data_IF_230531784898
#
_entry.id   IF_230531784898
#
_cell.length_a   1.000
_cell.length_b   1.000
_cell.length_c   1.000
_cell.angle_alpha   90.00
_cell.angle_beta   90.00
_cell.angle_gamma   90.00
#
_symmetry.space_group_name_H-M   'P 1'
#
loop_
_entity.id
_entity.type
_entity.pdbx_description
1 polymer ?
#
# COMPACT_ATOMS: atom_id res chain seq x y z
N UNK A 1 8.88 -16.95 -5.38
CA UNK A 1 8.02 -16.11 -6.46
C UNK A 1 7.21 -15.00 -5.82
N UNK A 2 7.07 -13.88 -5.74
CA UNK A 2 6.49 -12.84 -5.78
C UNK A 2 6.05 -11.94 -6.83
N UNK A 3 4.70 -11.72 -6.99
CA UNK A 3 4.35 -11.02 -8.20
C UNK A 3 3.43 -9.77 -7.78
N UNK A 4 2.84 -9.17 -9.04
CA UNK A 4 2.03 -7.88 -8.41
C UNK A 4 0.71 -8.26 -9.11
N UNK A 5 -0.60 -8.34 -8.97
CA UNK A 5 -2.00 -8.32 -9.18
C UNK A 5 -2.60 -7.16 -9.39
N UNK A 6 -3.38 -6.17 -10.33
CA UNK A 6 -3.26 -5.24 -10.97
C UNK A 6 -4.95 -5.20 -11.46
N UNK A 7 -5.75 -4.05 -11.58
CA UNK A 7 -7.05 -4.57 -11.39
C UNK A 7 -7.72 -2.52 -11.83
N UNK A 8 -8.17 -2.58 -13.40
CA UNK A 8 -9.08 -1.51 -13.23
C UNK A 8 -9.97 -1.55 -12.79
N UNK A 9 -10.80 -0.58 -11.82
CA UNK A 9 -12.23 -1.26 -11.70
C UNK A 9 -13.09 0.22 -11.47
N UNK A 10 -14.49 -0.33 -11.94
CA UNK A 10 -15.15 1.35 -11.97
C UNK A 10 -16.30 0.91 -10.37
N UNK A 11 -16.36 2.31 -10.14
CA UNK A 11 -17.40 2.71 -8.85
C UNK A 11 -17.77 4.25 -9.15
N UNK A 12 -18.70 4.27 -8.83
CA UNK A 12 -19.46 5.77 -8.69
C UNK A 12 -19.15 6.21 -10.16
N UNK A 13 -19.21 5.97 -11.52
CA UNK A 13 -18.97 6.26 -12.60
C UNK A 13 -17.24 6.36 -12.56
N UNK A 14 -16.51 6.23 -11.70
CA UNK A 14 -14.85 6.70 -11.94
C UNK A 14 -14.63 5.97 -12.35
N UNK A 15 -13.14 5.95 -12.72
CA UNK A 15 -12.43 4.56 -13.24
C UNK A 15 -11.17 5.00 -11.96
N UNK A 16 -10.52 3.57 -11.56
CA UNK A 16 -9.32 3.69 -10.82
C UNK A 16 -8.43 2.46 -11.05
N UNK A 17 -7.28 2.16 -10.89
CA UNK A 17 -6.66 1.28 -10.23
C UNK A 17 -5.72 0.73 -9.17
N UNK A 18 -6.35 -0.80 -8.80
CA UNK A 18 -5.95 -1.16 -7.31
C UNK A 18 -4.49 -2.43 -7.80
N UNK A 19 -3.37 -1.69 -7.03
CA UNK A 19 -2.04 -2.89 -7.37
C UNK A 19 -2.03 -3.55 -6.29
N UNK A 20 -1.75 -4.48 -5.77
CA UNK A 20 -1.75 -5.32 -4.55
C UNK A 20 -0.22 -6.02 -4.95
N UNK A 21 0.44 -6.03 -3.40
CA UNK A 21 1.89 -6.09 -3.74
C UNK A 21 2.33 -7.01 -2.70
N UNK A 22 3.46 -7.97 -2.75
CA UNK A 22 3.62 -8.73 -1.30
C UNK A 22 5.36 -8.18 -1.34
N UNK A 23 6.34 -8.07 -0.65
CA UNK A 23 7.64 -7.62 -1.75
C UNK A 23 8.19 -8.81 -1.29
N UNK A 24 9.88 -9.08 -1.73
CA UNK A 24 9.98 -10.00 -0.90
C UNK A 24 10.79 -9.88 0.12
N UNK A 25 11.31 -10.70 0.97
CA UNK A 25 12.41 -10.83 2.04
C UNK A 25 13.82 -10.15 1.97
N UNK A 26 14.35 -10.22 0.94
CA UNK A 26 15.68 -9.89 0.22
C UNK A 26 15.47 -8.42 -0.04
N UNK A 27 16.19 -7.67 0.81
CA UNK A 27 16.26 -5.93 0.66
C UNK A 27 16.65 -5.90 -0.88
N UNK A 28 17.39 -6.47 -2.10
CA UNK A 28 18.27 -6.02 -3.25
C UNK A 28 16.81 -6.48 -3.85
N UNK A 29 16.29 -7.49 -4.08
CA UNK A 29 14.98 -7.88 -4.80
C UNK A 29 13.65 -7.04 -4.33
N UNK A 30 13.46 -6.49 -3.29
CA UNK A 30 12.38 -5.45 -2.80
C UNK A 30 12.43 -3.98 -3.65
N UNK A 31 13.84 -3.83 -4.16
CA UNK A 31 13.58 -2.49 -4.65
C UNK A 31 13.19 -2.65 -6.13
N UNK A 32 14.14 -3.68 -6.93
CA UNK A 32 13.42 -4.62 -7.96
C UNK A 32 12.56 -4.18 -8.95
N UNK A 33 11.77 -4.89 -7.80
CA UNK A 33 10.32 -5.28 -7.61
C UNK A 33 9.18 -3.86 -7.91
N UNK A 34 9.81 -3.01 -7.08
CA UNK A 34 8.97 -1.58 -6.92
C UNK A 34 9.30 -0.82 -7.99
N UNK A 35 10.18 -1.02 -9.02
CA UNK A 35 10.07 -1.01 -10.31
C UNK A 35 9.86 -1.25 -11.16
N UNK A 36 9.51 -2.98 -11.19
CA UNK A 36 8.88 -4.01 -11.87
C UNK A 36 7.31 -2.94 -11.92
N UNK A 37 6.92 -2.99 -10.83
CA UNK A 37 5.67 -2.89 -10.47
C UNK A 37 5.29 -1.27 -11.03
N UNK A 38 5.81 -0.20 -10.80
CA UNK A 38 5.87 0.82 -11.81
C UNK A 38 6.17 0.91 -13.10
N UNK A 39 6.89 0.06 -14.04
CA UNK A 39 6.40 -0.53 -15.23
C UNK A 39 5.46 -0.88 -15.65
N UNK A 40 5.22 -1.85 -14.38
CA UNK A 40 3.29 -2.88 -14.91
C UNK A 40 2.58 -1.86 -15.25
N UNK A 41 2.26 -1.07 -13.95
CA UNK A 41 1.37 0.16 -13.96
C UNK A 41 1.53 1.13 -15.50
N UNK A 42 2.63 1.46 -15.78
CA UNK A 42 2.52 2.35 -17.04
C UNK A 42 1.94 1.18 -18.07
N UNK A 43 2.82 -0.01 -18.40
CA UNK A 43 1.98 -0.77 -19.56
C UNK A 43 0.70 -1.25 -19.37
N UNK A 44 0.22 -1.62 -18.29
CA UNK A 44 -1.09 -1.82 -18.24
C UNK A 44 -2.13 -0.71 -17.55
N UNK A 45 -2.05 0.06 -17.27
CA UNK A 45 -3.17 1.19 -16.40
C UNK A 45 -3.08 2.12 -17.36
N UNK A 46 -4.52 2.79 -17.88
CA UNK A 46 -4.54 3.88 -18.99
C UNK A 46 -3.58 5.04 -17.92
N UNK A 47 -3.36 6.00 -19.07
CA UNK A 47 -2.31 7.67 -17.49
C UNK A 47 -3.74 8.31 -16.99
N UNK A 48 -4.48 8.28 -17.81
CA UNK A 48 -5.87 9.13 -16.99
C UNK A 48 -6.20 8.40 -15.95
N UNK A 49 -6.41 7.11 -15.50
CA UNK A 49 -6.77 6.16 -14.50
C UNK A 49 -5.45 6.63 -13.33
N UNK A 50 -6.39 6.79 -12.24
CA UNK A 50 -5.25 7.03 -10.81
C UNK A 50 -4.94 5.58 -10.22
N UNK A 51 -4.39 5.04 -9.46
CA UNK A 51 -3.58 4.41 -8.92
C UNK A 51 -3.54 3.86 -7.66
N UNK A 52 -4.17 3.00 -6.68
CA UNK A 52 -4.09 2.91 -5.31
C UNK A 52 -2.68 2.12 -5.43
N UNK A 53 -1.61 1.70 -4.81
CA UNK A 53 -0.92 0.39 -4.32
C UNK A 53 -0.83 0.13 -2.52
N UNK A 54 -1.20 -1.42 -2.68
CA UNK A 54 -1.21 -1.48 -1.25
C UNK A 54 -0.64 -3.00 -1.41
N UNK A 55 0.09 -3.32 -0.13
CA UNK A 55 0.29 -4.39 0.45
C UNK A 55 1.19 -4.58 1.49
N UNK A 56 2.26 -5.83 1.67
CA UNK A 56 3.21 -5.77 2.59
C UNK A 56 4.47 -5.47 1.73
N UNK A 57 5.10 -4.47 2.39
CA UNK A 57 6.28 -4.09 1.68
C UNK A 57 7.13 -4.62 2.11
N UNK A 58 7.28 -5.71 3.51
CA UNK A 58 8.65 -5.98 3.88
C UNK A 58 9.66 -5.58 4.10
N UNK A 59 9.14 -3.95 4.40
CA UNK A 59 10.43 -2.94 4.48
C UNK A 59 9.60 -1.79 5.57
N UNK A 60 10.56 -1.35 5.95
CA UNK A 60 10.23 -0.06 7.24
C UNK A 60 10.07 1.50 6.37
N UNK A 61 9.34 2.45 6.66
CA UNK A 61 9.09 3.86 6.48
C UNK A 61 10.80 4.56 6.20
N UNK A 62 10.97 5.41 5.32
CA UNK A 62 12.15 6.23 5.44
C UNK A 62 12.89 5.39 4.86
N UNK A 63 12.67 3.67 3.94
CA UNK A 63 13.90 3.40 3.21
C UNK A 63 13.61 2.87 1.93
N UNK A 64 14.74 2.95 1.09
CA UNK A 64 14.93 3.01 -0.23
C UNK A 64 13.83 2.41 -1.26
N UNK A 65 13.28 1.71 -0.82
CA UNK A 65 11.56 0.74 -1.66
C UNK A 65 11.04 1.80 -0.82
N UNK A 66 10.69 2.52 0.56
CA UNK A 66 9.15 2.88 0.74
C UNK A 66 9.34 3.86 -0.18
N UNK A 67 10.59 4.92 -0.12
CA UNK A 67 10.70 6.23 -1.17
C UNK A 67 10.74 6.30 -2.48
N UNK A 68 10.85 4.76 -3.02
CA UNK A 68 10.61 4.27 -4.62
C UNK A 68 8.94 4.29 -4.85
N UNK A 69 7.96 3.49 -3.49
CA UNK A 69 6.87 3.84 -3.89
C UNK A 69 6.32 4.63 -3.77
N UNK A 70 6.47 5.93 -3.16
CA UNK A 70 6.09 7.41 -3.03
C UNK A 70 6.43 8.23 -4.04
N UNK A 71 7.20 7.61 -5.20
CA UNK A 71 7.37 8.60 -6.67
C UNK A 71 6.14 8.29 -6.89
N UNK A 72 5.22 7.54 -6.71
CA UNK A 72 3.94 7.73 -7.41
C UNK A 72 2.49 7.72 -6.54
N UNK A 73 2.76 8.02 -5.37
CA UNK A 73 1.76 7.98 -4.40
C UNK A 73 2.01 8.77 -3.17
N UNK A 74 1.58 9.14 -2.26
CA UNK A 74 1.09 9.32 -0.93
C UNK A 74 1.07 8.43 -0.33
N UNK A 75 2.05 8.47 0.98
CA UNK A 75 1.82 7.07 2.02
C UNK A 75 0.40 7.83 2.61
N UNK A 76 -0.17 7.07 2.54
CA UNK A 76 -1.70 7.27 3.09
C UNK A 76 -1.54 7.04 4.87
N UNK A 77 -0.70 6.52 5.23
CA UNK A 77 -0.48 6.99 6.77
C UNK A 77 0.09 8.00 7.30
N UNK A 78 1.07 8.46 6.42
CA UNK A 78 1.72 9.41 6.95
C UNK A 78 1.00 11.24 6.32
N UNK A 79 -0.08 10.47 5.32
CA UNK A 79 -1.13 12.06 5.05
C UNK A 79 -2.47 12.01 6.47
N UNK A 80 -2.77 10.90 7.02
CA UNK A 80 -3.88 10.83 7.51
C UNK A 80 -3.88 9.93 8.48
N UNK A 81 -3.24 9.43 8.75
CA UNK A 81 -2.95 8.14 10.09
C UNK A 81 -2.75 9.07 11.17
N UNK A 82 -3.35 7.99 12.34
CA UNK A 82 -2.81 8.74 13.52
C UNK A 82 -1.37 8.00 14.69
N UNK A 83 -1.07 7.96 15.60
CA UNK A 83 -0.16 6.82 16.08
C UNK A 83 1.07 5.99 15.40
N UNK A 84 1.24 5.18 15.97
CA UNK A 84 2.60 4.54 15.78
C UNK A 84 2.12 3.77 14.08
N UNK A 85 1.14 3.13 13.76
CA UNK A 85 0.70 2.68 12.44
C UNK A 85 1.00 0.70 12.36
N UNK A 86 2.02 0.60 13.28
CA UNK A 86 2.72 -0.24 13.49
C UNK A 86 1.56 -1.80 13.25
N UNK A 87 1.73 -2.63 12.05
CA UNK A 87 1.28 -3.23 11.67
C UNK A 87 1.67 -4.89 11.71
N UNK A 88 3.14 -5.45 12.17
CA UNK A 88 3.51 -6.11 12.32
C UNK A 88 4.42 -6.27 13.96
N UNK A 89 4.02 -7.34 14.75
CA UNK A 89 3.02 -8.71 14.72
C UNK A 89 2.11 -8.29 15.12
N UNK A 90 0.78 -8.79 14.95
CA UNK A 90 0.09 -8.13 15.34
C UNK A 90 -0.36 -7.91 16.87
N UNK A 91 -0.15 -9.38 17.55
CA UNK A 91 0.08 -9.37 19.16
C UNK A 91 0.82 -8.35 19.72
N UNK A 92 2.02 -7.93 19.16
CA UNK A 92 2.92 -7.55 19.67
C UNK A 92 3.75 -6.00 18.74
N UNK A 93 3.21 -5.17 18.46
CA UNK A 93 3.53 -4.50 16.97
C UNK A 93 4.49 -3.70 17.01
N UNK A 94 5.53 -3.89 16.50
CA UNK A 94 6.93 -2.59 16.41
C UNK A 94 7.36 -2.16 15.62
N UNK A 95 6.54 -2.90 14.12
CA UNK A 95 7.25 -2.15 12.66
C UNK A 95 5.72 -1.89 12.34
N UNK A 96 5.74 -0.83 11.14
CA UNK A 96 4.88 -0.88 9.96
C UNK A 96 5.43 -1.21 8.55
N UNK A 97 4.88 -2.32 8.32
CA UNK A 97 5.54 -3.22 7.16
C UNK A 97 4.43 -3.13 6.14
N UNK A 98 3.14 -3.04 6.28
CA UNK A 98 2.13 -2.80 5.56
C UNK A 98 1.69 -1.39 5.06
N UNK A 99 1.51 -1.16 3.73
CA UNK A 99 0.90 0.00 3.38
C UNK A 99 -0.10 0.71 2.46
N UNK A 100 -0.46 1.57 1.78
CA UNK A 100 -1.40 1.82 1.34
C UNK A 100 -0.92 3.09 0.57
N UNK A 101 -0.27 3.52 -1.03
CA UNK A 101 -0.20 4.82 -1.45
C UNK A 101 -1.01 5.06 -2.22
N UNK A 102 -1.61 5.95 -2.09
CA UNK A 102 -2.77 6.54 -3.40
C UNK A 102 -2.05 7.71 -4.00
N UNK A 103 -2.29 7.59 -5.64
CA UNK A 103 -2.16 8.66 -6.41
C UNK A 103 -2.85 9.91 -6.16
N UNK A 104 -2.51 10.85 -6.16
CA UNK A 104 -2.61 12.44 -5.84
C UNK A 104 -3.81 13.49 -6.49
N UNK A 105 -4.39 12.33 -6.86
CA UNK A 105 -6.06 12.29 -7.67
C UNK A 105 -6.77 12.20 -6.47
N UNK A 106 -6.21 11.25 -5.59
CA UNK A 106 -6.96 10.29 -4.30
C UNK A 106 -7.08 11.61 -3.69
N UNK A 107 -8.52 12.30 -2.36
CA UNK A 107 -8.06 12.69 -1.09
C UNK A 107 -8.09 11.29 -0.49
N UNK A 108 -7.41 11.88 0.72
CA UNK A 108 -6.82 10.26 1.60
C UNK A 108 -7.59 11.08 3.16
N UNK A 109 -8.60 10.36 3.10
CA UNK A 109 -9.88 11.11 4.39
C UNK A 109 -9.45 10.84 5.52
N UNK A 110 -8.88 9.27 5.79
CA UNK A 110 -8.40 8.71 6.85
C UNK A 110 -7.55 7.13 6.74
N UNK A 111 -6.83 7.50 7.43
CA UNK A 111 -5.91 6.12 7.75
C UNK A 111 -6.13 5.28 9.37
N UNK A 112 -6.18 4.27 9.31
CA UNK A 112 -6.33 3.22 10.62
C UNK A 112 -5.81 2.00 10.72
N UNK A 113 -4.96 1.67 11.78
CA UNK A 113 -4.41 0.18 12.12
C UNK A 113 -5.29 -0.21 12.92
N UNK A 114 -6.13 -1.48 12.08
CA UNK A 114 -7.39 -2.36 13.45
C UNK A 114 -6.68 -3.28 14.08
N UNK A 115 -7.15 -2.91 15.38
CA UNK A 115 -6.81 -4.66 16.46
C UNK A 115 -7.71 -4.82 17.20
N UNK A 116 -7.41 -5.91 17.33
CA UNK A 116 -8.28 -6.54 18.66
C UNK A 116 -7.99 -8.09 18.47
N UNK A 117 -8.76 -9.01 19.38
CA UNK A 117 -8.60 -10.30 19.30
C UNK A 117 -9.07 -11.38 18.36
N UNK A 118 -9.77 -10.59 17.43
CA UNK A 118 -10.10 -11.33 16.25
C UNK A 118 -9.51 -11.03 15.02
N UNK A 119 -8.79 -10.11 14.96
CA UNK A 119 -6.97 -9.29 14.36
C UNK A 119 -6.05 -10.22 14.93
N UNK A 120 -6.05 -10.43 15.66
CA UNK A 120 -4.83 -11.47 16.48
C UNK A 120 -5.00 -12.85 15.90
N UNK A 121 -6.28 -13.29 15.62
CA UNK A 121 -6.44 -14.67 15.73
C UNK A 121 -6.45 -14.61 14.06
N UNK A 122 -6.79 -14.12 13.05
CA UNK A 122 -6.97 -13.91 11.73
C UNK A 122 -5.60 -13.74 11.08
N UNK A 123 -4.53 -13.24 11.60
CA UNK A 123 -3.14 -12.88 10.85
C UNK A 123 -2.45 -12.35 12.41
N UNK A 124 -0.91 -12.59 11.57
CA UNK A 124 0.11 -12.09 12.23
C UNK A 124 0.74 -10.64 11.84
N UNK A 125 -0.54 -9.97 10.85
CA UNK A 125 -0.57 -8.74 10.79
C UNK A 125 -1.78 -8.08 11.10
N UNK A 126 -1.43 -6.49 11.26
CA UNK A 126 -2.60 -5.99 11.45
C UNK A 126 -3.09 -5.62 10.22
N UNK A 127 -4.44 -5.29 9.85
CA UNK A 127 -4.72 -4.43 8.63
C UNK A 127 -5.04 -3.07 8.73
N UNK A 128 -4.13 -2.39 7.51
CA UNK A 128 -4.52 -1.27 7.17
C UNK A 128 -5.87 -0.74 6.81
N UNK A 129 -6.27 0.07 7.28
CA UNK A 129 -7.66 0.68 6.24
C UNK A 129 -7.43 1.88 6.21
N UNK A 130 -7.75 2.24 4.87
CA UNK A 130 -7.81 3.32 4.13
C UNK A 130 -9.10 3.92 3.92
N UNK A 131 -9.59 5.39 3.76
CA UNK A 131 -10.58 5.96 3.29
C UNK A 131 -10.26 6.67 2.27
N UNK A 132 -10.60 6.53 1.07
CA UNK A 132 -10.38 7.28 -0.10
C UNK A 132 -11.00 7.77 -1.13
N UNK A 133 -11.53 9.22 -1.49
CA UNK A 133 -12.14 9.75 -2.37
C UNK A 133 -11.09 10.26 -4.15
N UNK A 134 -12.56 9.94 -4.88
CA UNK A 134 -12.16 10.34 -6.07
C UNK A 134 -13.11 11.12 -6.92
N UNK A 135 -13.11 12.31 -6.95
CA UNK A 135 -13.81 13.35 -7.73
C UNK A 135 -13.43 13.35 -8.69
#
# INVERSE_FOLDING_TARGET
MRGTSIAVLRAGGQRFAVAGIHLDLFADARLRHVHELHAAIDRHVPAEVPAVVAGDVNDVPDSAVWQALGERGADAWLTNGNGTGYTYSARQPRKRIDAVFADARFRIGSARVLDGVDVEVASDHRPVLVELELS
#
